data_IF_718608328765
#
_entry.id   IF_718608328765
#
_cell.length_a   1.000
_cell.length_b   1.000
_cell.length_c   1.000
_cell.angle_alpha   90.00
_cell.angle_beta   90.00
_cell.angle_gamma   90.00
#
_symmetry.space_group_name_H-M   'P 1'
#
loop_
_entity.id
_entity.type
_entity.pdbx_description
1 polymer ?
#
# COMPACT_ATOMS: atom_id res chain seq x y z
N UNK A 1 -13.09 17.20 -3.91
CA UNK A 1 -12.46 16.34 -4.44
C UNK A 1 -12.47 14.56 -4.29
N UNK A 2 -12.20 13.34 -5.76
CA UNK A 2 -12.76 12.72 -5.85
C UNK A 2 -11.31 11.65 -5.31
N UNK A 3 -11.26 10.79 -3.97
CA UNK A 3 -9.83 10.49 -3.50
C UNK A 3 -10.67 8.65 -3.39
N UNK A 4 -9.28 7.76 -3.95
CA UNK A 4 -9.15 6.57 -4.02
C UNK A 4 -7.71 6.11 -2.84
N UNK A 5 -8.35 5.85 -1.48
CA UNK A 5 -7.04 5.21 -0.49
C UNK A 5 -6.94 3.72 -1.61
N UNK A 6 -5.07 3.79 -1.20
CA UNK A 6 -5.01 2.16 -1.85
C UNK A 6 -4.05 1.58 -0.80
N UNK A 7 -4.17 0.08 -0.62
CA UNK A 7 -3.74 -0.58 0.64
C UNK A 7 -2.85 -1.98 -0.08
N UNK A 8 -1.58 -2.18 -0.82
CA UNK A 8 -1.29 -3.20 -0.74
C UNK A 8 -0.90 -3.97 0.09
N UNK A 9 -1.09 -5.68 -0.01
CA UNK A 9 -0.97 -6.24 0.74
C UNK A 9 -0.12 -6.88 0.42
N UNK A 10 0.49 -7.97 0.90
CA UNK A 10 1.58 -8.43 0.14
C UNK A 10 1.62 -10.11 1.23
N UNK A 11 2.04 -11.38 0.76
CA UNK A 11 1.32 -12.79 1.04
C UNK A 11 2.64 -13.63 0.58
N UNK A 12 3.00 -14.00 1.69
CA UNK A 12 3.97 -15.75 0.92
C UNK A 12 3.48 -16.65 1.84
N UNK A 13 4.08 -17.87 1.19
CA UNK A 13 3.96 -19.10 1.14
C UNK A 13 4.11 -19.45 3.10
N UNK A 14 3.57 -20.57 3.27
CA UNK A 14 3.26 -20.48 4.73
C UNK A 14 5.18 -20.54 5.41
N UNK A 15 4.59 -19.73 7.00
CA UNK A 15 6.11 -20.04 7.55
C UNK A 15 7.11 -21.32 7.42
N UNK A 16 6.97 -22.34 7.35
CA UNK A 16 7.35 -23.77 7.80
C UNK A 16 7.70 -23.86 5.95
N UNK A 17 7.45 -23.62 5.20
CA UNK A 17 8.07 -23.85 3.64
C UNK A 17 8.95 -22.50 3.62
N UNK A 18 8.24 -21.35 3.62
CA UNK A 18 9.45 -19.92 3.41
C UNK A 18 10.17 -20.34 2.21
N UNK A 19 10.62 -19.39 1.73
CA UNK A 19 10.67 -18.81 0.29
C UNK A 19 11.16 -19.39 -0.47
N UNK A 20 10.65 -19.69 -1.83
CA UNK A 20 11.41 -20.75 -2.91
C UNK A 20 12.12 -19.49 -4.26
N UNK A 21 13.14 -20.19 -4.66
CA UNK A 21 14.40 -18.69 -5.57
C UNK A 21 12.93 -18.67 -7.06
N UNK A 22 12.23 -18.95 -7.04
CA UNK A 22 11.39 -18.58 -8.04
C UNK A 22 10.52 -17.09 -7.53
N UNK A 23 9.89 -17.51 -6.29
CA UNK A 23 8.98 -16.18 -5.58
C UNK A 23 9.50 -14.76 -5.77
N UNK A 24 8.36 -14.15 -6.08
CA UNK A 24 9.19 -12.36 -5.83
C UNK A 24 9.32 -12.56 -4.42
N UNK A 25 10.34 -11.44 -4.49
CA UNK A 25 10.90 -10.96 -3.19
C UNK A 25 10.27 -9.56 -3.11
N UNK A 26 9.84 -9.60 -1.34
CA UNK A 26 9.38 -8.59 -0.95
C UNK A 26 9.99 -8.33 0.56
N UNK A 27 10.16 -7.18 1.53
CA UNK A 27 10.99 -7.16 2.19
C UNK A 27 10.03 -7.64 3.44
N UNK A 28 9.21 -7.67 3.73
CA UNK A 28 8.47 -8.38 4.47
C UNK A 28 6.61 -9.02 4.24
N UNK A 29 6.74 -10.08 3.70
CA UNK A 29 5.30 -10.42 2.90
C UNK A 29 4.78 -11.41 4.32
N UNK A 30 3.67 -11.09 4.65
CA UNK A 30 2.95 -11.90 5.39
C UNK A 30 2.54 -13.28 5.60
N UNK A 31 3.24 -14.39 6.05
CA UNK A 31 3.13 -15.68 5.63
C UNK A 31 1.43 -16.28 5.47
N UNK A 32 0.99 -16.83 5.10
CA UNK A 32 -0.31 -17.77 4.55
C UNK A 32 -0.94 -18.23 5.92
N UNK A 33 0.20 -18.52 6.73
CA UNK A 33 -0.47 -19.25 7.92
C UNK A 33 -0.64 -17.98 9.22
N UNK A 34 0.05 -16.89 9.14
CA UNK A 34 -0.16 -16.01 9.76
C UNK A 34 -1.70 -15.15 9.51
N UNK A 35 -1.95 -14.18 11.14
CA UNK A 35 -2.98 -13.34 10.93
C UNK A 35 -2.20 -11.94 10.19
N UNK A 36 -1.37 -11.96 10.09
CA UNK A 36 -1.17 -10.15 9.36
C UNK A 36 -1.40 -9.38 9.45
N UNK A 37 -1.21 -8.01 9.27
CA UNK A 37 -1.64 -6.84 9.71
C UNK A 37 -2.90 -6.08 8.93
N UNK A 38 -2.56 -6.65 7.84
CA UNK A 38 -4.40 -6.14 6.96
C UNK A 38 -5.47 -5.76 7.67
N UNK A 39 -6.12 -6.68 8.24
CA UNK A 39 -7.14 -6.72 9.36
C UNK A 39 -7.20 -5.72 10.54
N UNK A 40 -5.77 -5.34 10.47
CA UNK A 40 -5.93 -3.90 11.82
C UNK A 40 -5.72 -2.40 11.21
N UNK A 41 -5.23 -2.22 10.30
CA UNK A 41 -5.24 -1.22 9.34
C UNK A 41 -6.60 -1.15 8.92
N UNK A 42 -7.69 -2.12 8.43
CA UNK A 42 -8.79 -1.71 8.02
C UNK A 42 -9.76 -1.68 8.71
N UNK A 43 -9.67 -2.22 10.40
CA UNK A 43 -10.48 -1.77 11.33
C UNK A 43 -10.26 -0.42 12.15
N UNK A 44 -8.57 0.45 11.55
CA UNK A 44 -8.59 1.33 12.11
C UNK A 44 -9.08 2.36 11.22
N UNK A 45 -9.37 2.20 10.17
CA UNK A 45 -10.59 3.06 9.30
C UNK A 45 -11.05 3.54 9.76
N UNK A 46 -12.29 3.40 10.77
CA UNK A 46 -13.13 3.32 11.81
C UNK A 46 -13.08 5.15 12.55
N UNK A 47 -11.63 4.79 12.87
CA UNK A 47 -11.55 6.64 13.27
C UNK A 47 -11.52 7.77 12.53
N UNK A 48 -11.55 7.34 11.29
CA UNK A 48 -11.01 8.87 10.46
C UNK A 48 -12.37 9.32 10.78
N UNK A 49 -12.65 10.47 10.36
CA UNK A 49 -13.54 11.35 10.37
C UNK A 49 -14.48 11.42 8.92
N UNK A 50 -13.44 11.78 7.99
CA UNK A 50 -14.02 11.66 6.76
C UNK A 50 -14.04 10.25 5.89
N UNK A 51 -14.86 9.52 5.63
CA UNK A 51 -15.39 8.60 4.98
C UNK A 51 -15.65 8.55 3.46
N UNK A 52 -15.41 9.61 2.82
CA UNK A 52 -16.06 9.73 1.48
C UNK A 52 -15.14 9.82 0.54
N UNK A 53 -14.09 8.76 0.84
CA UNK A 53 -13.16 8.25 -0.27
C UNK A 53 -13.68 6.56 -0.82
N UNK A 54 -12.85 5.91 -2.05
CA UNK A 54 -13.05 4.99 -1.89
C UNK A 54 -12.19 4.17 -1.62
N UNK A 55 -11.70 2.76 -0.67
CA UNK A 55 -10.28 1.43 -0.80
C UNK A 55 -10.42 0.59 -1.93
N UNK A 56 -9.59 0.65 -2.17
CA UNK A 56 -9.08 -0.42 -3.09
C UNK A 56 -7.98 -0.94 -1.84
N UNK A 57 -8.17 -2.50 -1.74
CA UNK A 57 -7.49 -3.78 -1.14
C UNK A 57 -6.48 -4.29 -2.01
N UNK A 58 -5.27 -3.91 -2.85
CA UNK A 58 -4.45 -4.84 -3.51
C UNK A 58 -4.40 -6.22 -2.71
N UNK A 59 -4.23 -7.33 -3.70
CA UNK A 59 -3.84 -8.50 -2.86
C UNK A 59 -2.44 -9.65 -3.72
N UNK A 60 -1.66 -9.21 -3.09
CA UNK A 60 -0.29 -9.10 -3.93
C UNK A 60 0.05 -11.09 -3.19
N UNK A 61 0.33 -11.93 -3.95
CA UNK A 61 0.77 -12.98 -3.68
C UNK A 61 2.38 -13.04 -4.27
N UNK A 62 3.17 -13.44 -3.46
CA UNK A 62 4.97 -13.96 -3.53
C UNK A 62 5.21 -14.78 -4.97
N UNK A 63 4.36 -15.49 -5.01
CA UNK A 63 4.39 -17.03 -5.81
C UNK A 63 3.09 -17.43 -6.68
N UNK A 64 3.05 -17.75 -7.74
CA UNK A 64 2.31 -17.82 -8.49
C UNK A 64 1.14 -19.12 -8.32
N UNK A 65 1.51 -20.75 -7.52
CA UNK A 65 0.79 -21.46 -6.78
C UNK A 65 -0.03 -21.12 -5.42
N UNK A 66 0.66 -19.92 -4.96
CA UNK A 66 -0.44 -20.00 -3.96
C UNK A 66 -1.45 -18.57 -4.14
N UNK A 67 -1.19 -17.93 -5.11
CA UNK A 67 -2.38 -16.91 -5.75
C UNK A 67 -3.70 -17.05 -5.35
N UNK A 68 -4.27 -18.26 -5.66
CA UNK A 68 -5.84 -18.75 -5.12
C UNK A 68 -5.84 -18.75 -3.37
N UNK A 69 -4.95 -18.99 -2.88
CA UNK A 69 -4.99 -19.43 -1.69
C UNK A 69 -4.76 -17.33 -0.79
N UNK A 70 -3.96 -16.74 -1.04
CA UNK A 70 -3.52 -15.41 -0.88
C UNK A 70 -5.13 -14.17 -0.98
N UNK A 71 -5.83 -14.74 -2.71
CA UNK A 71 -6.27 -14.06 -2.87
C UNK A 71 -8.09 -13.88 -2.00
N UNK A 72 -8.17 -15.96 -1.48
CA UNK A 72 -9.20 -16.11 -0.56
C UNK A 72 -8.80 -15.28 0.67
N UNK A 73 -7.86 -15.80 1.47
CA UNK A 73 -7.46 -15.16 3.04
C UNK A 73 -8.03 -14.07 2.69
N UNK A 74 -7.09 -13.12 2.34
CA UNK A 74 -7.34 -11.35 1.77
C UNK A 74 -8.89 -11.14 1.67
N UNK A 75 -9.28 -11.30 0.62
CA UNK A 75 -10.66 -11.51 0.71
C UNK A 75 -11.27 -11.80 1.73
N UNK A 76 -11.28 -12.85 2.53
CA UNK A 76 -12.16 -12.59 3.89
C UNK A 76 -11.77 -11.76 4.63
N UNK A 77 -10.53 -11.15 5.22
CA UNK A 77 -10.17 -10.03 5.96
C UNK A 77 -10.62 -8.32 5.64
N UNK A 78 -10.90 -8.30 4.21
CA UNK A 78 -11.07 -7.38 3.67
C UNK A 78 -12.76 -7.57 4.09
N UNK A 79 -13.63 -8.56 3.56
CA UNK A 79 -15.32 -8.74 4.08
C UNK A 79 -15.23 -8.63 5.80
N UNK A 80 -14.30 -8.84 6.41
CA UNK A 80 -15.24 -8.74 8.00
C UNK A 80 -14.19 -7.56 8.30
N UNK A 81 -13.45 -6.92 7.64
CA UNK A 81 -12.98 -5.62 8.54
C UNK A 81 -13.35 -4.06 8.11
N UNK A 82 -14.28 -4.42 6.48
CA UNK A 82 -13.82 -3.37 5.82
C UNK A 82 -15.44 -3.00 5.76
N UNK A 83 -16.44 -2.98 6.47
CA UNK A 83 -17.87 -2.90 6.69
C UNK A 83 -17.97 -1.21 6.70
N UNK A 84 -17.15 -0.26 6.74
CA UNK A 84 -17.68 0.79 7.24
C UNK A 84 -16.91 1.85 5.31
N UNK A 85 -16.33 1.35 5.19
CA UNK A 85 -16.19 2.36 3.58
C UNK A 85 -16.07 1.11 2.65
N UNK A 86 -16.52 2.44 1.35
CA UNK A 86 -16.63 1.48 0.10
C UNK A 86 -15.18 0.65 -0.61
N UNK A 87 -15.38 -0.54 -0.19
CA UNK A 87 -13.88 -1.37 -0.23
C UNK A 87 -13.90 -2.39 -1.71
N UNK A 88 -13.24 -1.89 -2.55
CA UNK A 88 -13.17 -2.76 -3.69
C UNK A 88 -11.66 -3.69 -3.51
N UNK A 89 -11.68 -4.86 -3.57
CA UNK A 89 -10.13 -5.85 -3.22
C UNK A 89 -10.66 -6.19 -5.03
N UNK A 90 -9.10 -6.41 -5.25
CA UNK A 90 -8.46 -6.63 -6.25
C UNK A 90 -7.15 -7.59 -6.30
N UNK A 91 -7.00 -8.64 -7.11
CA UNK A 91 -6.24 -9.57 -7.01
C UNK A 91 -5.79 -10.27 -8.43
N UNK A 92 -4.80 -11.23 -8.06
CA UNK A 92 -4.85 -12.05 -9.38
C UNK A 92 -5.54 -12.31 -10.79
N UNK A 93 -6.96 -12.76 -10.03
CA UNK A 93 -8.32 -13.07 -10.74
C UNK A 93 -8.90 -12.21 -11.59
N UNK A 94 -8.73 -10.88 -11.13
CA UNK A 94 -8.89 -9.98 -11.54
C UNK A 94 -8.11 -9.15 -12.66
N UNK A 95 -6.40 -8.64 -12.21
CA UNK A 95 -5.47 -8.89 -12.93
C UNK A 95 -5.89 -9.19 -14.24
N UNK A 96 -5.96 -10.92 -13.97
CA UNK A 96 -6.23 -11.35 -15.73
C UNK A 96 -7.56 -11.21 -16.72
N UNK A 97 -8.59 -10.66 -15.80
CA UNK A 97 -9.83 -10.37 -16.44
C UNK A 97 -9.30 -8.80 -17.61
N UNK A 98 -8.51 -7.93 -16.55
CA UNK A 98 -8.04 -6.68 -17.15
C UNK A 98 -7.04 -7.46 -18.27
N UNK A 99 -6.05 -8.26 -18.06
CA UNK A 99 -5.06 -8.36 -19.40
C UNK A 99 -5.93 -9.35 -20.63
N UNK A 100 -6.84 -10.05 -20.39
CA UNK A 100 -7.83 -10.59 -21.31
C UNK A 100 -8.70 -9.60 -22.27
N UNK A 101 -9.34 -8.17 -21.46
CA UNK A 101 -9.39 -7.14 -22.08
C UNK A 101 -8.49 -6.04 -22.67
N UNK A 102 -7.13 -5.87 -22.37
CA UNK A 102 -6.09 -5.38 -23.08
C UNK A 102 -5.91 -5.69 -24.47
N UNK A 103 -6.16 -7.57 -24.05
CA UNK A 103 -5.65 -8.40 -25.79
C UNK A 103 -6.54 -7.78 -26.36
N UNK A 104 -8.13 -8.28 -26.14
CA UNK A 104 -8.69 -8.14 -26.75
C UNK A 104 -9.48 -6.46 -27.68
N UNK A 105 -8.49 -5.95 -27.31
CA UNK A 105 -8.69 -4.69 -27.94
C UNK A 105 -7.37 -4.43 -28.20
N UNK A 106 -6.61 -5.01 -28.74
CA UNK A 106 -5.10 -5.31 -29.39
C UNK A 106 -3.93 -4.22 -28.29
N UNK A 107 -3.90 -3.67 -27.24
CA UNK A 107 -3.29 -3.12 -26.07
C UNK A 107 -2.32 -3.81 -25.01
N UNK A 108 -2.05 -4.85 -26.29
CA UNK A 108 -1.05 -5.72 -25.11
C UNK A 108 -0.18 -5.04 -24.65
N UNK A 109 0.83 -3.88 -25.38
CA UNK A 109 1.83 -3.41 -24.81
C UNK A 109 1.64 -2.86 -23.69
N UNK A 110 0.97 -2.34 -22.90
CA UNK A 110 -0.22 -2.36 -21.52
C UNK A 110 0.46 -3.03 -20.49
N UNK A 111 0.18 -4.63 -20.85
CA UNK A 111 0.64 -5.65 -19.61
C UNK A 111 1.81 -5.53 -19.33
N UNK A 112 3.10 -5.36 -19.31
CA UNK A 112 4.17 -5.47 -18.51
C UNK A 112 4.09 -4.17 -17.55
N UNK A 113 3.29 -3.21 -17.73
CA UNK A 113 3.13 -2.39 -16.64
C UNK A 113 2.22 -2.41 -15.56
N UNK A 114 1.23 -3.47 -16.02
CA UNK A 114 0.14 -3.61 -15.18
C UNK A 114 0.23 -5.15 -14.12
N UNK A 115 0.93 -4.82 -13.36
CA UNK A 115 1.62 -7.07 -12.74
C UNK A 115 1.61 -6.52 -11.49
N UNK A 116 0.93 -7.55 -10.18
CA UNK A 116 1.33 -7.64 -9.20
C UNK A 116 2.41 -8.76 -8.85
N UNK A 117 3.60 -8.03 -8.97
CA UNK A 117 5.07 -8.77 -9.34
C UNK A 117 5.65 -7.32 -9.62
N UNK A 118 6.51 -7.34 -8.09
CA UNK A 118 7.75 -5.95 -8.12
C UNK A 118 6.70 -4.93 -8.09
N UNK A 119 7.07 -3.57 -6.84
CA UNK A 119 7.48 -2.80 -6.00
C UNK A 119 6.71 -1.89 -7.00
N UNK A 120 7.61 -1.63 -8.59
CA UNK A 120 7.40 -0.56 -9.32
C UNK A 120 5.86 -1.26 -10.36
N UNK A 121 5.36 -1.84 -10.56
CA UNK A 121 4.36 -2.60 -10.96
C UNK A 121 3.35 -2.57 -10.18
N UNK A 122 3.43 -2.81 -8.63
CA UNK A 122 2.41 -3.11 -7.73
C UNK A 122 1.88 -1.37 -7.46
N UNK A 123 2.51 -0.90 -7.65
CA UNK A 123 2.74 1.12 -7.51
C UNK A 123 1.50 1.49 -8.88
N UNK A 124 2.02 0.73 -9.98
CA UNK A 124 1.52 1.15 -11.65
C UNK A 124 0.18 1.04 -11.10
N UNK A 125 -0.51 -0.28 -10.33
CA UNK A 125 -1.92 -0.93 -10.13
C UNK A 125 -2.50 0.20 -9.07
N UNK A 126 -1.65 0.75 -8.28
CA UNK A 126 -2.41 1.49 -7.35
C UNK A 126 -2.83 2.61 -7.88
N UNK A 127 -2.07 3.27 -8.74
CA UNK A 127 -2.48 4.03 -9.61
C UNK A 127 -3.01 4.12 -10.55
N UNK A 128 -2.93 2.84 -11.59
CA UNK A 128 -4.26 2.05 -12.17
C UNK A 128 -5.71 2.31 -11.80
N UNK A 129 -5.78 1.24 -10.38
CA UNK A 129 -7.25 1.50 -9.84
C UNK A 129 -8.06 2.75 -9.57
N UNK A 130 -7.15 3.71 -9.60
CA UNK A 130 -7.30 5.04 -8.86
C UNK A 130 -8.16 5.56 -10.04
N UNK A 131 -7.42 5.51 -11.17
CA UNK A 131 -7.96 5.83 -12.64
C UNK A 131 -8.91 5.45 -12.82
N UNK A 132 -9.01 4.47 -13.19
CA UNK A 132 -10.42 3.58 -13.30
C UNK A 132 -11.63 3.56 -12.70
N UNK A 133 -11.18 4.50 -11.21
CA UNK A 133 -12.66 4.67 -10.37
C UNK A 133 -12.70 6.05 -10.63
N UNK A 134 -11.87 7.09 -11.34
CA UNK A 134 -12.41 8.19 -11.62
C UNK A 134 -12.09 9.27 -11.08
N UNK A 135 -10.89 9.14 -10.02
CA UNK A 135 -10.50 9.41 -8.62
C UNK A 135 -9.49 10.52 -9.38
N UNK A 136 -9.64 11.59 -8.62
CA UNK A 136 -8.79 13.04 -8.85
C UNK A 136 -7.11 12.85 -8.26
N UNK A 137 -7.70 12.14 -6.96
CA UNK A 137 -6.10 11.97 -5.81
C UNK A 137 -5.71 10.51 -5.46
N UNK A 138 -4.44 9.82 -5.22
CA UNK A 138 -4.95 8.48 -4.91
C UNK A 138 -4.10 8.41 -3.37
N UNK A 139 -4.32 8.07 -2.84
CA UNK A 139 -3.18 7.41 -1.11
C UNK A 139 -3.28 6.51 -1.04
N UNK A 140 -1.89 6.05 -0.72
CA UNK A 140 -1.23 4.98 -0.80
C UNK A 140 -0.69 4.26 0.34
N UNK A 141 -1.56 3.74 1.59
CA UNK A 141 -1.11 3.24 2.77
C UNK A 141 -0.45 2.14 2.89
N UNK A 142 0.38 1.52 3.52
CA UNK A 142 0.86 -0.04 3.61
C UNK A 142 0.00 -0.83 4.48
N UNK A 143 -0.09 -1.70 4.48
CA UNK A 143 -0.89 -2.93 5.36
C UNK A 143 -0.47 -3.19 6.52
N UNK A 144 0.37 -2.51 7.06
CA UNK A 144 1.09 -2.68 8.41
C UNK A 144 1.19 -1.02 9.17
N UNK A 145 0.56 -0.29 8.53
CA UNK A 145 0.17 0.88 9.27
C UNK A 145 -1.11 0.60 10.06
N UNK A 146 -1.57 1.74 10.46
CA UNK A 146 -2.77 2.12 11.67
C UNK A 146 -3.29 3.90 11.27
N UNK A 147 -3.91 4.25 11.34
CA UNK A 147 -4.41 5.38 11.87
C UNK A 147 -5.13 5.51 13.30
N UNK A 148 -4.18 6.59 13.50
CA UNK A 148 -4.65 7.35 14.99
C UNK A 148 -5.15 9.23 14.65
N UNK A 149 -4.43 9.47 13.84
CA UNK A 149 -5.31 10.68 13.43
C UNK A 149 -6.64 10.88 12.92
N UNK A 150 -8.03 11.13 13.13
CA UNK A 150 -9.17 11.18 13.02
C UNK A 150 -9.21 12.10 11.22
N UNK A 151 -8.45 12.85 11.47
CA UNK A 151 -8.45 13.91 10.38
C UNK A 151 -7.02 13.74 9.14
N UNK A 152 -6.71 12.41 8.97
CA UNK A 152 -5.79 11.57 8.29
C UNK A 152 -5.90 12.14 6.86
N UNK A 153 -7.56 11.86 6.53
CA UNK A 153 -7.43 12.13 5.29
C UNK A 153 -7.66 13.48 4.42
N UNK A 154 -8.16 14.80 5.81
CA UNK A 154 -8.24 15.68 4.93
C UNK A 154 -6.69 16.34 4.95
N UNK A 155 -5.52 16.16 5.79
CA UNK A 155 -4.30 16.20 5.67
C UNK A 155 -3.85 15.42 4.54
N UNK A 156 -3.77 14.25 4.45
CA UNK A 156 -3.44 13.68 3.26
C UNK A 156 -3.60 14.12 1.46
N UNK A 157 -4.44 15.21 1.78
CA UNK A 157 -4.94 15.83 0.44
C UNK A 157 -5.19 16.90 0.58
N UNK A 158 -4.54 17.66 1.28
CA UNK A 158 -4.76 19.30 1.64
C UNK A 158 -3.88 20.38 0.64
N UNK A 159 -2.50 19.85 0.15
CA UNK A 159 -2.32 20.23 -0.70
C UNK A 159 -2.19 19.80 -2.04
N UNK A 160 -2.87 18.97 -2.62
CA UNK A 160 -2.83 18.09 -3.72
C UNK A 160 -3.56 19.31 -4.56
N UNK A 161 -2.99 19.79 -5.56
CA UNK A 161 -3.68 20.37 -6.91
C UNK A 161 -3.46 22.06 -6.51
N UNK A 162 -2.92 22.43 -5.19
CA UNK A 162 -2.77 24.01 -4.78
C UNK A 162 -1.33 24.20 -5.60
N UNK A 163 -1.30 25.40 -5.80
CA UNK A 163 -0.10 26.09 -6.09
C UNK A 163 0.32 26.91 -4.57
N UNK A 164 2.18 26.38 -4.31
CA UNK A 164 3.08 27.12 -3.59
C UNK A 164 4.01 27.24 -4.29
N UNK A 165 4.28 28.96 -3.89
CA UNK A 165 4.72 29.45 -4.72
C UNK A 165 4.61 29.52 -6.26
N UNK A 166 5.62 29.39 -7.43
CA UNK A 166 5.36 29.00 -8.63
C UNK A 166 4.60 27.55 -9.23
N UNK A 167 5.22 26.49 -7.76
CA UNK A 167 4.87 25.20 -8.76
C UNK A 167 2.84 24.64 -7.91
N UNK A 168 2.79 23.87 -9.19
CA UNK A 168 1.57 22.80 -8.46
C UNK A 168 1.77 21.54 -7.96
N UNK A 169 1.26 21.69 -6.87
CA UNK A 169 1.69 20.56 -5.81
C UNK A 169 0.70 19.45 -6.34
N UNK A 170 1.64 18.37 -6.45
CA UNK A 170 1.16 17.09 -7.32
C UNK A 170 1.25 15.85 -6.68
N UNK A 171 2.05 15.93 -5.62
CA UNK A 171 2.48 14.97 -4.85
C UNK A 171 2.12 15.29 -2.86
N UNK A 172 1.84 14.54 -2.46
CA UNK A 172 2.38 14.63 -0.79
C UNK A 172 2.64 13.57 -0.25
N UNK A 173 3.55 13.57 0.49
CA UNK A 173 4.44 12.58 1.43
C UNK A 173 4.17 12.98 2.72
N UNK A 174 4.14 11.61 3.94
CA UNK A 174 4.22 12.28 5.41
C UNK A 174 5.32 11.25 6.15
N UNK A 175 5.16 11.08 7.61
CA UNK A 175 6.17 10.50 7.65
C UNK A 175 5.05 9.35 9.04
N UNK A 176 5.99 8.55 9.13
CA UNK A 176 4.92 8.12 10.60
C UNK A 176 5.53 8.29 11.63
N UNK A 177 4.40 8.28 12.64
CA UNK A 177 4.80 8.52 14.49
C UNK A 177 4.77 6.69 14.62
N UNK A 178 5.76 6.43 15.77
CA UNK A 178 6.36 5.13 16.02
C UNK A 178 5.40 5.02 17.13
N UNK A 179 5.06 3.90 17.77
CA UNK A 179 4.91 3.42 19.73
C UNK A 179 5.09 4.60 20.56
N UNK A 180 6.31 5.29 20.21
CA UNK A 180 7.34 6.05 21.42
C UNK A 180 6.79 7.58 21.13
N UNK A 181 5.55 7.68 20.29
CA UNK A 181 4.81 8.75 19.83
C UNK A 181 6.24 9.85 19.84
N UNK A 182 6.58 9.43 18.40
CA UNK A 182 8.08 9.82 18.14
C UNK A 182 7.89 9.87 16.07
N UNK A 183 8.68 10.36 15.20
CA UNK A 183 9.07 10.07 13.90
C UNK A 183 10.34 9.42 13.70
N UNK A 184 10.96 9.31 14.71
CA UNK A 184 12.37 8.81 14.35
C UNK A 184 12.33 7.50 14.52
N UNK A 185 13.35 6.63 13.71
CA UNK A 185 13.09 5.38 13.11
C UNK A 185 14.13 4.89 14.73
N UNK A 186 13.12 3.81 15.69
CA UNK A 186 14.18 3.48 16.28
C UNK A 186 14.39 1.98 16.53
N UNK A 187 14.70 1.21 15.62
CA UNK A 187 15.07 0.01 15.09
C UNK A 187 16.56 -0.33 15.63
N UNK A 188 16.65 -1.07 15.91
CA UNK A 188 18.60 -1.90 16.04
C UNK A 188 19.17 -1.45 14.91
N UNK A 189 20.34 -1.40 15.42
CA UNK A 189 21.61 -0.99 14.04
C UNK A 189 22.13 -2.73 13.33
N UNK A 190 21.96 -3.23 12.95
CA UNK A 190 22.84 -4.50 12.74
C UNK A 190 24.40 -3.99 12.16
N UNK A 191 25.18 -5.18 12.49
CA UNK A 191 26.67 -4.78 11.98
C UNK A 191 27.09 -4.23 10.22
N UNK A 192 26.07 -5.26 10.08
CA UNK A 192 26.28 -5.04 8.43
C UNK A 192 26.16 -3.40 8.00
N UNK A 193 24.97 -2.77 8.83
CA UNK A 193 24.93 -1.80 8.42
C UNK A 193 25.81 -0.66 8.88
N UNK A 194 26.98 -0.77 9.45
CA UNK A 194 28.29 0.07 9.61
C UNK A 194 28.40 0.72 8.34
N UNK A 195 28.09 0.31 7.12
CA UNK A 195 28.73 1.18 5.25
C UNK A 195 27.26 1.52 5.11
N UNK A 196 26.05 0.74 5.58
CA UNK A 196 24.73 1.89 4.85
C UNK A 196 23.94 1.51 6.17
N UNK A 197 23.46 2.40 6.52
CA UNK A 197 22.77 3.12 7.66
C UNK A 197 21.71 3.84 7.51
N UNK A 198 20.92 2.98 7.21
CA UNK A 198 19.63 3.95 6.38
C UNK A 198 18.95 4.18 7.59
N UNK A 199 19.09 3.79 8.55
CA UNK A 199 18.28 4.40 10.07
C UNK A 199 18.50 5.69 10.02
N UNK A 200 19.93 6.20 10.39
CA UNK A 200 21.02 7.21 10.82
C UNK A 200 20.49 8.37 9.58
N UNK A 201 20.58 7.78 7.99
CA UNK A 201 20.03 8.47 6.95
C UNK A 201 18.87 9.07 6.72
N UNK A 202 17.86 8.33 7.37
CA UNK A 202 16.65 8.77 7.70
C UNK A 202 16.27 9.61 8.45
N UNK A 203 16.26 9.47 9.79
CA UNK A 203 16.71 10.16 11.01
C UNK A 203 17.36 11.93 10.72
N UNK A 204 18.93 11.27 9.51
CA UNK A 204 19.04 12.97 9.66
C UNK A 204 17.89 14.15 8.60
N UNK A 205 17.41 13.30 7.70
CA UNK A 205 16.42 13.54 6.42
C UNK A 205 15.25 14.00 7.45
N UNK A 206 14.73 13.27 7.84
CA UNK A 206 13.73 13.87 9.33
C UNK A 206 13.53 15.27 10.14
N UNK A 207 14.99 14.90 10.78
CA UNK A 207 15.16 16.25 11.51
C UNK A 207 15.63 17.54 10.75
N UNK A 208 15.58 17.30 9.52
CA UNK A 208 15.91 18.39 8.31
C UNK A 208 14.58 19.12 8.07
N UNK A 209 13.75 18.16 7.42
CA UNK A 209 12.56 18.04 7.09
C UNK A 209 11.32 18.28 7.74
N UNK A 210 11.40 17.92 8.65
CA UNK A 210 9.80 17.64 9.67
C UNK A 210 10.46 18.79 10.59
N UNK A 211 9.67 19.95 10.51
CA UNK A 211 10.00 20.97 11.41
C UNK A 211 8.78 21.41 12.10
N UNK A 212 9.01 21.46 13.34
CA UNK A 212 7.71 22.25 14.24
C UNK A 212 6.82 21.05 14.49
N UNK A 213 7.47 20.00 15.27
CA UNK A 213 6.78 18.40 15.54
C UNK A 213 5.79 19.04 16.75
#
# INVERSE_FOLDING_TARGET
MKVTMIIPSYWGRIKSEGWREKDDVYDHPTPLDETGTLGRVLKSLSILENKDFNLVVLGISTAQDIQGEVESKISSIVKDEAAKVKTIFFSYSHLNKIHQHLTSHSLEKFIPLLRLSGYSNVRNLCLFSAHLLGSEAAVLIDDDEIFEDPQFMEKAVEFIGKKIQADKMLAVAGYYINPDNDFFLNKEIAPWMTYWNKIDCMNRAFKEIVRDW
#
